data_IF_527895035278
#
_entry.id   IF_527895035278
#
_cell.length_a   1.000
_cell.length_b   1.000
_cell.length_c   1.000
_cell.angle_alpha   90.00
_cell.angle_beta   90.00
_cell.angle_gamma   90.00
#
_symmetry.space_group_name_H-M   'P 1'
#
loop_
_entity.id
_entity.type
_entity.pdbx_description
1 polymer ?
#
# COMPACT_ATOMS: atom_id res chain seq x y z
N UNK A 1 16.99 -24.99 39.61
CA UNK A 1 16.26 -24.28 38.09
C UNK A 1 15.41 -23.75 37.58
N UNK A 2 15.37 -22.75 36.33
CA UNK A 2 14.76 -21.43 36.89
C UNK A 2 13.50 -22.04 36.15
N UNK A 3 12.03 -21.61 36.58
CA UNK A 3 10.69 -21.67 36.03
C UNK A 3 10.78 -20.20 35.26
N UNK A 4 11.27 -19.59 34.81
CA UNK A 4 11.58 -18.23 34.16
C UNK A 4 11.46 -18.54 32.64
N UNK A 5 11.66 -19.59 31.63
CA UNK A 5 12.20 -20.28 30.59
C UNK A 5 10.26 -20.27 30.27
N UNK A 6 9.72 -21.24 30.69
CA UNK A 6 8.23 -21.28 30.56
C UNK A 6 7.72 -20.51 30.38
N UNK A 7 7.33 -19.27 31.09
CA UNK A 7 6.63 -18.14 31.57
C UNK A 7 7.01 -17.38 29.96
N UNK A 8 8.46 -17.26 29.82
CA UNK A 8 9.00 -16.31 28.46
C UNK A 8 8.56 -16.95 27.51
N UNK A 9 8.62 -18.65 26.85
CA UNK A 9 7.94 -18.82 26.06
C UNK A 9 6.35 -18.80 26.10
N UNK A 10 5.66 -19.21 26.73
CA UNK A 10 4.36 -18.50 27.05
C UNK A 10 3.90 -16.96 26.55
N UNK A 11 4.62 -16.61 26.86
CA UNK A 11 4.44 -14.80 26.93
C UNK A 11 4.92 -14.58 25.21
N UNK A 12 5.69 -15.13 24.53
CA UNK A 12 6.09 -15.14 23.60
C UNK A 12 4.88 -15.91 22.44
N UNK A 13 4.75 -16.88 22.76
CA UNK A 13 3.49 -17.67 21.89
C UNK A 13 1.99 -16.68 22.05
N UNK A 14 1.80 -16.34 23.05
CA UNK A 14 0.48 -15.45 23.02
C UNK A 14 0.45 -14.45 22.42
N UNK A 15 1.56 -13.35 22.32
CA UNK A 15 1.92 -12.84 21.39
C UNK A 15 1.82 -12.89 19.75
N UNK A 16 2.74 -14.00 19.46
CA UNK A 16 2.68 -14.82 17.86
C UNK A 16 1.00 -15.19 17.86
N UNK A 17 0.35 -15.68 18.83
CA UNK A 17 -0.90 -15.93 18.04
C UNK A 17 -1.81 -14.81 18.32
N UNK A 18 -1.74 -13.49 19.04
CA UNK A 18 -2.24 -12.21 18.96
C UNK A 18 -2.23 -11.69 17.61
N UNK A 19 -0.72 -11.36 16.93
CA UNK A 19 -0.36 -11.10 15.79
C UNK A 19 -0.81 -12.40 14.39
N UNK A 20 -1.35 -13.73 14.30
CA UNK A 20 -1.59 -14.07 13.50
C UNK A 20 -3.42 -13.72 13.27
N UNK A 21 -4.18 -13.79 14.39
CA UNK A 21 -4.98 -13.09 14.93
C UNK A 21 -5.34 -11.88 13.83
N UNK A 22 -4.92 -10.86 14.45
CA UNK A 22 -5.01 -9.34 14.09
C UNK A 22 -4.59 -9.63 12.21
N UNK A 23 -3.63 -10.22 11.68
CA UNK A 23 -3.57 -10.82 10.75
C UNK A 23 -4.88 -11.35 9.63
N UNK A 24 -5.36 -12.50 10.42
CA UNK A 24 -6.96 -12.78 10.03
C UNK A 24 -7.80 -11.99 9.94
N UNK A 25 -7.82 -11.13 10.91
CA UNK A 25 -8.70 -9.93 10.73
C UNK A 25 -8.34 -8.74 10.09
N UNK A 26 -7.34 -8.73 9.56
CA UNK A 26 -6.54 -7.85 8.16
C UNK A 26 -7.12 -8.25 7.38
N UNK A 27 -7.28 -9.83 6.62
CA UNK A 27 -7.81 -10.19 5.78
C UNK A 27 -9.19 -10.21 5.48
N UNK A 28 -10.17 -9.77 6.77
CA UNK A 28 -11.18 -9.94 6.53
C UNK A 28 -11.91 -8.57 5.99
N UNK A 29 -11.19 -7.25 6.53
CA UNK A 29 -11.22 -5.67 6.64
C UNK A 29 -11.06 -5.63 5.02
N UNK A 30 -9.50 -5.89 4.50
CA UNK A 30 -9.42 -6.12 3.17
C UNK A 30 -10.68 -6.59 2.53
N UNK A 31 -11.18 -7.51 2.41
CA UNK A 31 -12.56 -7.94 1.99
C UNK A 31 -13.78 -6.94 2.09
N UNK A 32 -13.56 -6.56 3.73
CA UNK A 32 -15.13 -5.36 3.32
C UNK A 32 -14.46 -4.25 2.94
N UNK A 33 -13.63 -3.93 3.10
CA UNK A 33 -13.75 -2.59 2.28
C UNK A 33 -12.99 -2.45 1.07
N UNK A 34 -12.57 -3.46 0.43
CA UNK A 34 -13.10 -3.87 -0.93
C UNK A 34 -14.24 -4.17 -1.63
N UNK A 35 -14.81 -4.43 -1.10
CA UNK A 35 -16.16 -5.29 -1.59
C UNK A 35 -17.22 -4.27 -1.30
N UNK A 36 -17.18 -4.11 -0.10
CA UNK A 36 -18.53 -3.32 0.59
C UNK A 36 -18.63 -2.01 0.94
N UNK A 37 -17.35 -1.25 1.41
CA UNK A 37 -17.45 0.12 1.77
C UNK A 37 -16.79 1.42 0.80
N UNK A 38 -15.71 0.54 -0.22
CA UNK A 38 -14.86 1.46 -1.02
C UNK A 38 -15.81 1.70 -2.47
N UNK A 39 -15.81 2.88 -3.03
CA UNK A 39 -16.33 2.98 -4.31
C UNK A 39 -15.53 2.73 -4.93
N UNK A 40 -16.15 1.90 -6.37
CA UNK A 40 -15.89 1.47 -7.25
C UNK A 40 -14.91 2.15 -8.47
N UNK A 41 -15.68 3.73 -8.73
CA UNK A 41 -15.29 4.58 -9.75
C UNK A 41 -14.43 5.19 -9.14
N UNK A 42 -14.25 5.58 -7.93
CA UNK A 42 -13.48 7.03 -7.38
C UNK A 42 -12.92 7.01 -5.89
N UNK A 43 -12.39 7.42 -5.73
CA UNK A 43 -11.63 7.59 -4.39
C UNK A 43 -12.16 8.41 -3.45
N UNK A 44 -12.12 8.00 -2.08
CA UNK A 44 -12.99 8.56 -1.61
C UNK A 44 -12.04 9.95 -0.82
N UNK A 45 -13.36 11.18 -0.40
CA UNK A 45 -13.31 12.41 -0.86
C UNK A 45 -13.25 13.06 0.93
N UNK A 46 -12.04 13.94 0.80
CA UNK A 46 -12.04 14.28 2.41
C UNK A 46 -12.76 15.27 2.37
N UNK A 47 -13.42 15.58 3.93
CA UNK A 47 -14.59 16.61 4.03
C UNK A 47 -14.23 18.00 3.47
N UNK A 48 -12.84 18.26 3.80
CA UNK A 48 -12.21 19.88 3.61
C UNK A 48 -12.08 19.96 1.79
N UNK A 49 -12.55 18.77 1.07
CA UNK A 49 -12.10 19.42 -0.43
C UNK A 49 -13.81 18.76 -0.86
N UNK A 50 -14.90 18.86 0.06
CA UNK A 50 -16.02 19.39 -0.77
C UNK A 50 -16.13 20.89 -1.04
N UNK A 51 -17.04 21.28 -2.25
CA UNK A 51 -17.73 22.26 -2.29
C UNK A 51 -18.95 22.58 -0.99
N UNK A 52 -18.68 23.33 -0.32
CA UNK A 52 -19.65 23.65 0.68
C UNK A 52 -20.59 24.85 0.16
N UNK A 53 -20.12 25.61 -1.00
CA UNK A 53 -20.73 26.76 -1.49
C UNK A 53 -22.05 26.59 -2.71
N UNK A 54 -21.62 24.90 -2.72
CA UNK A 54 -22.98 24.24 -3.71
C UNK A 54 -23.68 23.29 -3.31
N UNK A 55 -23.72 23.79 -2.06
CA UNK A 55 -24.13 22.57 -0.81
C UNK A 55 -26.35 22.95 -1.28
N UNK A 56 -26.17 24.22 -1.12
CA UNK A 56 -27.18 24.83 -1.34
C UNK A 56 -28.20 24.33 -2.61
N UNK A 57 -27.59 24.38 -3.35
CA UNK A 57 -27.99 23.95 -4.57
C UNK A 57 -28.75 22.44 -4.52
N UNK A 58 -27.31 21.58 -4.19
CA UNK A 58 -27.16 20.15 -4.06
C UNK A 58 -28.61 19.91 -3.11
N UNK A 59 -29.05 20.70 -2.41
CA UNK A 59 -30.02 20.43 -1.64
C UNK A 59 -31.21 20.65 -1.68
N UNK A 60 -31.35 21.57 -2.63
CA UNK A 60 -32.43 22.65 -3.49
C UNK A 60 -33.22 23.50 -2.32
N UNK A 61 -32.21 23.74 -1.34
CA UNK A 61 -32.54 24.52 -0.48
C UNK A 61 -33.31 24.25 0.79
N UNK A 62 -33.93 22.96 0.61
CA UNK A 62 -34.47 21.82 2.04
C UNK A 62 -33.49 21.28 2.68
N UNK A 63 -33.70 22.03 3.86
CA UNK A 63 -33.03 21.67 5.41
C UNK A 63 -32.66 20.02 5.54
N UNK A 64 -33.89 19.53 5.51
CA UNK A 64 -33.55 17.89 5.22
C UNK A 64 -32.29 17.29 4.96
N UNK A 65 -32.51 17.89 3.29
CA UNK A 65 -31.87 17.26 2.05
C UNK A 65 -30.03 17.69 2.81
N UNK A 66 -30.24 19.05 3.33
CA UNK A 66 -28.53 19.63 3.26
C UNK A 66 -28.14 18.61 4.66
N UNK A 67 -28.67 18.13 5.51
CA UNK A 67 -28.07 17.36 6.67
C UNK A 67 -27.90 16.25 6.10
N UNK A 68 -28.86 15.72 5.55
CA UNK A 68 -28.60 13.87 4.49
C UNK A 68 -26.97 13.85 3.75
N UNK A 69 -27.09 15.28 3.01
CA UNK A 69 -25.45 15.34 2.65
C UNK A 69 -24.27 15.63 3.12
N UNK A 70 -24.14 16.69 4.27
CA UNK A 70 -23.28 16.87 5.22
C UNK A 70 -23.02 15.39 6.07
N UNK A 71 -24.05 14.54 6.27
CA UNK A 71 -23.89 13.54 7.15
C UNK A 71 -23.34 12.43 6.35
N UNK A 72 -23.55 12.24 4.81
CA UNK A 72 -22.97 11.27 4.05
C UNK A 72 -21.37 11.83 4.08
N UNK A 73 -21.04 13.11 3.66
CA UNK A 73 -19.95 13.52 3.43
C UNK A 73 -19.03 13.07 4.56
N UNK A 74 -19.30 13.64 5.69
CA UNK A 74 -19.10 13.52 6.94
C UNK A 74 -18.55 11.80 7.77
N UNK A 75 -19.50 10.83 6.95
CA UNK A 75 -19.41 9.07 6.97
C UNK A 75 -18.34 9.00 5.97
N UNK A 76 -18.37 9.52 4.90
CA UNK A 76 -17.09 9.12 3.59
C UNK A 76 -15.67 9.72 4.47
N UNK A 77 -15.61 10.82 4.65
CA UNK A 77 -14.52 11.23 5.62
C UNK A 77 -14.01 10.09 6.74
N UNK A 78 -14.89 10.31 7.43
CA UNK A 78 -14.63 9.02 8.34
C UNK A 78 -14.02 7.85 7.57
N UNK A 79 -14.66 7.16 7.07
CA UNK A 79 -14.37 6.39 6.60
C UNK A 79 -12.90 5.91 5.38
N UNK A 80 -12.69 6.98 5.01
CA UNK A 80 -11.55 8.01 4.76
C UNK A 80 -10.14 7.23 5.49
N UNK A 81 -10.59 8.51 7.31
CA UNK A 81 -10.06 8.13 7.91
C UNK A 81 -9.49 6.54 8.47
N UNK A 82 -10.31 6.08 8.46
CA UNK A 82 -10.78 4.66 8.89
C UNK A 82 -9.18 3.37 8.19
N UNK A 83 -9.79 3.87 6.79
CA UNK A 83 -9.06 2.95 5.58
C UNK A 83 -7.62 3.22 6.23
N UNK A 84 -7.38 4.86 6.03
CA UNK A 84 -6.09 5.07 6.30
C UNK A 84 -4.95 4.39 7.82
N UNK A 85 -6.03 4.52 8.53
CA UNK A 85 -4.96 4.11 9.70
C UNK A 85 -5.33 2.24 9.47
N UNK A 86 -5.97 1.22 9.09
CA UNK A 86 -5.71 0.28 8.53
C UNK A 86 -4.72 -0.19 7.18
N UNK A 87 -4.27 0.88 6.54
CA UNK A 87 -3.23 0.86 6.43
C UNK A 87 -1.78 1.19 6.78
N UNK A 88 -1.80 2.17 7.70
CA UNK A 88 -0.40 2.26 8.68
C UNK A 88 -0.63 1.45 9.91
N UNK A 89 -1.42 0.72 10.08
CA UNK A 89 -1.30 -0.77 11.06
C UNK A 89 -0.66 -1.73 10.46
N UNK A 90 -1.03 -2.15 8.99
CA UNK A 90 -0.55 -3.31 8.20
C UNK A 90 1.30 -2.79 7.59
N UNK A 91 1.34 -1.45 7.44
CA UNK A 91 2.70 -1.01 7.37
C UNK A 91 3.69 -1.23 8.84
N UNK A 92 2.71 -0.67 9.74
CA UNK A 92 3.96 -0.88 11.12
C UNK A 92 4.15 -2.25 11.69
N UNK A 93 3.00 -3.60 11.04
CA UNK A 93 3.32 -4.97 11.36
C UNK A 93 4.53 -5.20 10.25
N UNK A 94 4.24 -4.54 8.94
CA UNK A 94 5.75 -5.37 8.61
C UNK A 94 6.69 -5.57 8.90
N UNK A 95 7.09 -3.96 9.67
CA UNK A 95 8.43 -3.86 10.34
C UNK A 95 9.14 -4.66 11.67
N UNK A 96 7.94 -5.95 11.42
CA UNK A 96 8.20 -6.97 12.80
C UNK A 96 8.87 -8.09 12.33
N UNK A 97 9.78 -8.79 13.17
CA UNK A 97 10.62 -9.94 11.99
C UNK A 97 10.32 -11.41 11.45
N UNK A 98 8.34 -11.18 11.76
CA UNK A 98 8.12 -12.73 11.40
C UNK A 98 7.69 -12.66 10.57
N UNK A 99 8.88 -13.23 9.43
CA UNK A 99 8.82 -13.60 7.63
C UNK A 99 7.26 -13.77 7.49
N UNK A 100 6.48 -15.16 7.79
CA UNK A 100 4.82 -15.11 7.40
C UNK A 100 3.76 -14.17 7.41
N UNK A 101 4.20 -13.17 8.91
CA UNK A 101 3.49 -11.83 8.96
C UNK A 101 3.37 -10.79 8.03
N UNK A 102 4.87 -10.38 7.88
CA UNK A 102 5.34 -9.68 6.55
C UNK A 102 4.79 -9.99 5.45
N UNK A 103 4.92 -11.12 4.77
CA UNK A 103 4.22 -11.53 3.69
C UNK A 103 3.11 -11.61 3.66
N UNK A 104 1.89 -11.98 4.50
CA UNK A 104 0.53 -11.44 4.66
C UNK A 104 -0.06 -10.01 4.71
N UNK A 105 0.69 -9.27 5.48
CA UNK A 105 0.45 -7.91 5.62
C UNK A 105 0.93 -7.04 3.92
N UNK A 106 1.99 -7.94 3.42
CA UNK A 106 2.56 -6.92 2.01
C UNK A 106 1.18 -7.66 0.98
N UNK A 107 0.82 -8.91 1.19
CA UNK A 107 0.08 -9.12 0.23
C UNK A 107 -1.41 -8.84 0.20
N UNK A 108 -1.75 -8.41 1.58
CA UNK A 108 -2.99 -7.28 2.02
C UNK A 108 -2.95 -6.15 1.51
N UNK A 109 -2.09 -5.55 1.52
CA UNK A 109 -1.42 -4.03 0.75
C UNK A 109 -1.43 -4.03 -0.50
N UNK A 110 -1.04 -5.05 -1.45
CA UNK A 110 -0.53 -4.96 -2.26
C UNK A 110 -2.19 -5.53 -3.27
N UNK A 111 -3.10 -6.38 -2.46
CA UNK A 111 -4.04 -7.01 -2.80
C UNK A 111 -5.17 -5.12 -2.69
N UNK A 112 -5.49 -4.97 -1.81
CA UNK A 112 -5.99 -3.47 -1.32
C UNK A 112 -5.59 -2.78 -2.64
N UNK A 113 -4.06 -2.16 -2.92
CA UNK A 113 -4.06 -1.42 -3.90
C UNK A 113 -4.51 -1.68 -5.51
N UNK A 114 -4.69 -3.13 -5.52
CA UNK A 114 -5.22 -3.86 -7.25
C UNK A 114 -6.44 -3.93 -6.92
N UNK A 115 -7.06 -3.78 -6.57
CA UNK A 115 -8.89 -3.70 -5.71
C UNK A 115 -9.22 -2.30 -5.97
N UNK A 116 -8.59 -1.53 -5.02
CA UNK A 116 -8.84 -0.05 -4.87
C UNK A 116 -7.89 0.64 -4.31
N UNK A 117 -7.16 1.61 -5.55
CA UNK A 117 -6.28 2.14 -4.98
C UNK A 117 -6.32 3.54 -3.91
N UNK A 118 -6.87 3.58 -2.80
CA UNK A 118 -7.11 4.34 -2.20
C UNK A 118 -5.92 4.28 -1.56
N UNK A 119 -5.19 5.29 -1.05
CA UNK A 119 -4.08 5.26 0.04
C UNK A 119 -2.68 4.68 -0.91
N UNK A 120 -2.79 4.92 -2.30
CA UNK A 120 -1.47 4.43 -3.18
C UNK A 120 -0.07 4.91 -3.06
N UNK A 121 0.08 6.47 -2.31
CA UNK A 121 1.51 6.50 -1.90
C UNK A 121 1.88 5.53 -0.77
N UNK A 122 1.46 5.71 0.07
CA UNK A 122 1.58 4.50 1.43
C UNK A 122 1.97 3.35 1.23
N UNK A 123 0.30 2.76 0.37
CA UNK A 123 1.02 1.41 0.49
C UNK A 123 2.34 1.41 -1.06
N UNK A 124 2.62 1.62 -2.07
CA UNK A 124 3.52 1.90 -2.85
C UNK A 124 5.26 2.24 -2.01
N UNK A 125 5.13 3.04 -1.37
CA UNK A 125 6.16 3.12 -0.36
C UNK A 125 6.60 2.07 0.58
N UNK A 126 5.59 1.42 1.17
CA UNK A 126 5.38 0.33 2.00
C UNK A 126 5.97 -1.03 1.20
N UNK A 127 5.55 -1.31 0.12
CA UNK A 127 6.23 -2.08 -0.54
C UNK A 127 7.64 -2.20 -1.27
N UNK A 128 8.21 -0.78 -1.82
CA UNK A 128 9.39 -0.55 -2.40
C UNK A 128 10.34 -0.50 -1.55
N UNK A 129 9.80 0.20 -0.20
CA UNK A 129 11.06 0.33 0.99
C UNK A 129 10.99 -1.68 1.55
N UNK A 130 10.34 -2.29 1.24
CA UNK A 130 10.50 -3.69 1.39
C UNK A 130 11.55 -4.63 0.53
N UNK A 131 11.61 -3.49 -0.26
CA UNK A 131 12.66 -4.42 -1.32
C UNK A 131 14.01 -4.25 -1.07
N UNK A 132 14.54 -3.58 0.27
CA UNK A 132 15.64 -2.98 1.29
C UNK A 132 15.38 -4.42 2.26
N UNK A 133 14.38 -4.92 2.25
CA UNK A 133 14.28 -6.23 3.78
C UNK A 133 15.68 -6.78 3.88
N UNK A 134 16.30 -7.11 5.22
CA UNK A 134 17.52 -8.60 5.29
C UNK A 134 17.50 -9.61 4.46
N UNK A 135 16.22 -10.07 4.91
CA UNK A 135 15.75 -11.57 4.13
C UNK A 135 15.07 -11.51 3.27
N UNK A 136 16.26 -11.90 2.06
CA UNK A 136 15.89 -12.10 0.63
C UNK A 136 14.26 -12.65 0.06
N UNK A 137 13.94 -13.84 0.94
CA UNK A 137 12.70 -13.95 0.61
C UNK A 137 11.34 -13.26 0.39
N UNK A 138 11.63 -11.70 1.33
CA UNK A 138 10.61 -10.67 1.29
C UNK A 138 10.67 -9.99 -0.33
N UNK A 139 11.90 -9.66 -0.50
CA UNK A 139 12.42 -8.73 -1.69
C UNK A 139 12.14 -9.47 -3.01
N UNK A 140 12.44 -10.27 -2.50
CA UNK A 140 11.99 -11.40 -3.84
C UNK A 140 10.17 -11.75 -4.12
N UNK A 141 9.56 -11.68 -2.91
CA UNK A 141 8.18 -12.05 -2.88
C UNK A 141 7.76 -10.45 -3.00
N UNK A 142 7.84 -9.09 -2.63
CA UNK A 142 7.46 -7.89 -3.58
C UNK A 142 7.53 -7.79 -4.84
N UNK A 143 8.60 -8.50 -5.77
CA UNK A 143 8.41 -8.29 -7.15
C UNK A 143 7.25 -8.86 -7.88
N UNK A 144 7.20 -10.54 -7.15
CA UNK A 144 5.98 -11.10 -7.41
C UNK A 144 4.56 -10.01 -7.19
N UNK A 145 4.87 -9.66 -6.33
CA UNK A 145 3.75 -8.70 -5.73
C UNK A 145 3.07 -7.91 -6.83
N UNK A 146 4.20 -7.27 -6.95
CA UNK A 146 4.67 -5.58 -8.11
C UNK A 146 4.33 -6.04 -9.63
N UNK A 147 4.68 -7.35 -9.77
CA UNK A 147 4.25 -8.00 -11.15
C UNK A 147 2.37 -8.43 -11.36
N UNK A 148 2.18 -8.60 -10.46
CA UNK A 148 0.71 -8.92 -10.14
C UNK A 148 0.14 -7.01 -10.28
N UNK A 149 0.63 -6.15 -9.46
CA UNK A 149 0.04 -4.86 -9.61
C UNK A 149 -0.01 -4.21 -11.19
N UNK A 150 1.20 -4.25 -11.64
CA UNK A 150 1.68 -3.97 -12.60
C UNK A 150 0.41 -4.63 -13.54
N UNK A 151 0.71 -6.36 -14.00
CA UNK A 151 -0.97 -6.73 -14.96
C UNK A 151 -2.07 -6.26 -14.94
N UNK A 152 -2.87 -6.12 -13.68
CA UNK A 152 -3.46 -5.88 -13.61
C UNK A 152 -4.16 -4.43 -13.68
N UNK A 153 -3.22 -3.40 -13.28
CA UNK A 153 -3.29 -1.96 -13.69
C UNK A 153 -2.35 -1.45 -14.32
N UNK A 154 -2.14 -1.06 -15.54
CA UNK A 154 -0.88 -1.21 -16.51
C UNK A 154 -0.82 0.52 -16.48
N UNK A 155 -1.65 1.27 -15.89
CA UNK A 155 -1.17 2.89 -15.77
C UNK A 155 -0.69 3.12 -14.44
N UNK A 156 -0.64 2.23 -13.80
CA UNK A 156 -0.23 1.94 -12.41
C UNK A 156 1.84 1.73 -12.21
N UNK A 157 1.82 1.69 -13.60
CA UNK A 157 3.57 0.83 -13.90
C UNK A 157 4.58 2.48 -14.16
N UNK A 158 3.58 3.41 -14.56
CA UNK A 158 4.67 4.66 -14.47
C UNK A 158 4.95 4.96 -12.32
N UNK A 159 3.90 5.15 -11.65
CA UNK A 159 3.75 5.58 -10.71
C UNK A 159 4.79 4.87 -9.53
N UNK A 160 4.69 3.63 -10.01
CA UNK A 160 6.00 2.57 -9.40
C UNK A 160 6.90 2.86 -9.92
N UNK A 161 7.40 2.92 -10.92
CA UNK A 161 8.73 3.57 -11.61
C UNK A 161 9.60 4.23 -10.91
N UNK A 162 8.15 6.09 -10.27
CA UNK A 162 8.61 6.61 -9.66
C UNK A 162 9.07 6.63 -8.58
N UNK A 163 8.15 5.47 -7.55
CA UNK A 163 8.38 5.43 -6.09
C UNK A 163 9.85 4.39 -6.03
N UNK A 164 10.26 4.03 -7.36
CA UNK A 164 11.32 3.08 -6.85
C UNK A 164 12.81 4.47 -7.52
N UNK A 165 12.16 4.84 -8.14
CA UNK A 165 13.19 6.18 -8.88
C UNK A 165 13.53 6.84 -6.96
N UNK A 166 12.17 7.44 -6.80
CA UNK A 166 12.88 8.00 -5.12
C UNK A 166 13.50 7.16 -3.99
N UNK A 167 13.18 5.74 -4.27
CA UNK A 167 13.88 4.99 -3.39
C UNK A 167 15.54 4.83 -3.87
N UNK A 168 15.86 4.64 -5.40
CA UNK A 168 17.02 4.22 -5.65
C UNK A 168 17.93 5.57 -5.30
N UNK A 169 17.63 6.84 -5.52
CA UNK A 169 18.28 8.12 -5.47
C UNK A 169 18.34 8.51 -3.85
N UNK A 170 17.78 7.69 -3.11
CA UNK A 170 17.93 7.96 -1.54
C UNK A 170 19.02 7.76 -1.15
N UNK A 171 19.99 8.47 0.03
CA UNK A 171 20.84 8.06 0.63
C UNK A 171 21.23 7.12 1.64
N UNK A 172 22.24 6.81 1.09
CA UNK A 172 22.33 5.02 1.86
C UNK A 172 21.50 3.92 1.93
N UNK A 173 20.97 3.72 0.37
CA UNK A 173 19.94 2.75 0.09
C UNK A 173 21.39 1.39 -0.07
N UNK A 174 20.38 0.37 0.02
CA UNK A 174 21.52 -0.93 0.47
C UNK A 174 21.43 -1.12 -1.27
N UNK A 175 22.11 -2.30 -1.12
CA UNK A 175 22.57 -3.18 -2.29
C UNK A 175 21.14 -4.87 -2.92
N UNK A 176 20.86 -4.66 -2.05
CA UNK A 176 19.46 -5.28 -2.34
C UNK A 176 18.28 -4.52 -2.83
N UNK A 177 17.79 -3.26 -2.44
CA UNK A 177 17.31 -2.71 -2.72
C UNK A 177 17.09 -2.49 -4.52
N UNK A 178 18.80 -2.08 -4.65
CA UNK A 178 18.85 -1.74 -5.86
C UNK A 178 18.79 -2.79 -7.24
N UNK A 179 18.67 -4.36 -6.69
CA UNK A 179 18.88 -5.67 -7.05
C UNK A 179 17.74 -5.86 -7.61
N UNK A 180 16.30 -5.75 -6.22
CA UNK A 180 15.25 -6.00 -6.33
C UNK A 180 14.45 -4.79 -7.20
N UNK A 181 14.86 -3.79 -7.33
CA UNK A 181 14.08 -2.37 -8.22
C UNK A 181 14.53 -2.92 -9.11
N UNK A 182 16.24 -3.35 -10.09
CA UNK A 182 16.14 -3.75 -11.20
C UNK A 182 15.59 -4.70 -11.54
N UNK A 183 15.74 -5.80 -10.96
CA UNK A 183 14.98 -6.69 -11.48
C UNK A 183 13.72 -6.81 -11.60
N UNK A 184 12.77 -6.17 -10.71
CA UNK A 184 11.24 -5.76 -11.39
C UNK A 184 11.34 -4.76 -12.59
N UNK A 185 11.86 -3.72 -12.72
CA UNK A 185 12.28 -2.70 -13.88
C UNK A 185 12.40 -3.43 -15.24
N UNK A 186 13.64 -4.41 -15.37
CA UNK A 186 13.73 -5.17 -16.00
C UNK A 186 12.95 -6.19 -16.88
N UNK A 187 11.90 -6.33 -15.81
CA UNK A 187 10.86 -7.59 -15.99
C UNK A 187 9.70 -6.77 -16.27
N UNK A 188 9.81 -5.43 -16.76
CA UNK A 188 8.70 -4.93 -17.32
C UNK A 188 7.73 -5.32 -18.95
N UNK A 189 6.71 -5.44 -18.91
CA UNK A 189 6.70 -6.13 -20.76
C UNK A 189 6.33 -4.42 -21.06
N UNK A 190 6.83 -3.85 -22.15
CA UNK A 190 6.65 -2.68 -22.97
C UNK A 190 5.13 -3.25 -24.29
N UNK A 191 4.50 -2.24 -24.43
CA UNK A 191 3.65 -2.11 -25.36
C UNK A 191 4.17 -0.80 -26.45
N UNK A 192 3.77 -0.60 -27.65
CA UNK A 192 3.27 0.41 -28.14
C UNK A 192 3.13 2.33 -27.65
N UNK A 193 2.37 2.33 -26.04
CA UNK A 193 1.47 2.93 -25.54
C UNK A 193 2.27 3.46 -24.83
N UNK A 194 3.54 2.82 -24.22
CA UNK A 194 3.81 2.86 -23.28
C UNK A 194 5.64 4.23 -23.85
N UNK A 195 5.56 4.95 -24.49
CA UNK A 195 6.77 5.32 -24.69
C UNK A 195 7.36 6.00 -23.08
N UNK A 196 6.57 6.92 -22.74
CA UNK A 196 6.26 7.66 -21.63
C UNK A 196 7.65 6.94 -20.32
N UNK A 197 6.73 5.68 -20.13
CA UNK A 197 7.30 4.40 -19.07
C UNK A 197 8.59 4.25 -19.36
N UNK A 198 8.91 3.77 -21.08
CA UNK A 198 10.41 3.47 -21.22
C UNK A 198 11.21 4.80 -21.15
N UNK A 199 10.64 5.74 -21.18
CA UNK A 199 11.86 6.93 -21.69
C UNK A 199 11.97 7.40 -19.55
N UNK A 200 11.37 6.97 -18.89
CA UNK A 200 11.39 7.11 -17.26
C UNK A 200 12.24 6.04 -17.49
N UNK A 201 12.29 4.59 -17.03
CA UNK A 201 13.01 3.27 -16.99
C UNK A 201 14.69 3.79 -17.41
N UNK A 202 14.76 4.30 -18.44
CA UNK A 202 16.10 4.45 -19.29
C UNK A 202 16.35 5.46 -18.33
N UNK A 203 15.80 6.36 -18.23
CA UNK A 203 16.22 7.98 -17.39
C UNK A 203 16.79 7.03 -15.82
N UNK A 204 15.99 6.18 -15.42
CA UNK A 204 16.36 5.86 -14.10
C UNK A 204 17.16 4.75 -14.41
N UNK A 205 17.80 4.21 -15.35
CA UNK A 205 19.20 3.02 -15.66
C UNK A 205 20.05 3.86 -15.50
N UNK A 206 20.00 4.94 -16.38
CA UNK A 206 21.41 5.96 -16.50
C UNK A 206 21.75 6.42 -15.72
N UNK A 207 20.98 7.19 -14.75
CA UNK A 207 21.28 7.28 -13.92
C UNK A 207 21.92 6.68 -12.19
N UNK A 208 21.00 5.40 -12.60
CA UNK A 208 21.39 4.55 -11.35
C UNK A 208 22.78 4.34 -11.93
N UNK A 209 23.55 4.17 -12.79
CA UNK A 209 24.51 3.88 -13.73
C UNK A 209 25.88 4.45 -13.43
N UNK A 210 25.53 5.75 -12.82
CA UNK A 210 26.16 7.26 -12.57
C UNK A 210 26.57 6.94 -11.54
N UNK A 211 25.67 6.34 -10.26
CA UNK A 211 25.49 6.73 -9.04
C UNK A 211 26.72 5.20 -8.38
N UNK A 212 26.50 4.10 -8.70
CA UNK A 212 27.18 3.28 -8.65
C UNK A 212 28.67 3.23 -9.18
#
# INVERSE_FOLDING_TARGET
MPKILPDLLRKFWTKISLFQRKIEIGTILEDIFINHCLPDKRKLVPFAKRALDELTELSSGNQRSRRKILMMWAFEHELKILYQQFIETLVEIIKRPLEEVIKRSLKTLANCLMGRPESENLILSALVNAFGHPNYKIGSFVVVLFEGISRKHPAMRIVMAEEIERLAFRKNVNERAHLYSMTFLSQMKFTKKDSDLCCRIMSIYLALFKTI
#
